data_IF_764690548283
#
_entry.id   IF_764690548283
#
_cell.length_a   1.000
_cell.length_b   1.000
_cell.length_c   1.000
_cell.angle_alpha   90.00
_cell.angle_beta   90.00
_cell.angle_gamma   90.00
#
_symmetry.space_group_name_H-M   'P 1'
#
loop_
_entity.id
_entity.type
_entity.pdbx_description
1 polymer ?
#
# COMPACT_ATOMS: atom_id res chain seq x y z
N UNK A 1 -42.02 6.33 -27.29
CA UNK A 1 -42.02 7.10 -25.95
C UNK A 1 -40.65 7.18 -25.46
N UNK A 2 -39.86 8.22 -25.14
CA UNK A 2 -38.29 8.32 -24.13
C UNK A 2 -38.66 7.92 -22.70
N UNK A 3 -38.18 6.74 -22.73
CA UNK A 3 -37.97 6.69 -20.89
C UNK A 3 -36.77 6.60 -20.06
N UNK A 4 -36.61 8.16 -19.08
CA UNK A 4 -35.26 8.42 -18.83
C UNK A 4 -34.89 7.72 -17.39
N UNK A 5 -35.28 6.32 -17.29
CA UNK A 5 -35.27 5.56 -16.02
C UNK A 5 -34.77 4.21 -16.47
N UNK A 6 -33.96 4.21 -17.29
CA UNK A 6 -33.52 3.08 -18.02
C UNK A 6 -31.89 2.56 -17.41
N UNK A 7 -31.75 2.70 -15.72
CA UNK A 7 -30.76 2.51 -15.56
C UNK A 7 -30.07 1.04 -15.81
N UNK A 8 -28.95 1.22 -15.68
CA UNK A 8 -28.20 0.30 -16.38
C UNK A 8 -28.08 -0.99 -15.44
N UNK A 9 -28.75 -1.79 -15.73
CA UNK A 9 -28.48 -3.30 -15.39
C UNK A 9 -27.16 -3.42 -15.39
N UNK A 10 -25.98 -3.33 -14.30
CA UNK A 10 -24.75 -3.34 -13.76
C UNK A 10 -24.38 -4.76 -12.78
N UNK A 11 -24.58 -6.07 -13.43
CA UNK A 11 -24.43 -6.77 -12.71
C UNK A 11 -23.08 -7.17 -13.49
N UNK A 12 -22.22 -7.98 -12.37
CA UNK A 12 -22.28 -8.35 -11.17
C UNK A 12 -20.71 -8.22 -10.01
N UNK A 13 -20.76 -8.18 -9.32
CA UNK A 13 -19.70 -8.17 -8.41
C UNK A 13 -18.78 -9.41 -8.24
N UNK A 14 -17.97 -10.44 -9.33
CA UNK A 14 -17.14 -11.49 -9.22
C UNK A 14 -15.86 -10.97 -9.89
N UNK A 15 -14.98 -11.53 -9.12
CA UNK A 15 -13.58 -11.59 -9.88
C UNK A 15 -12.25 -10.28 -8.91
N UNK A 16 -11.84 -10.36 -7.85
CA UNK A 16 -10.40 -11.00 -7.91
C UNK A 16 -9.60 -10.02 -8.59
N UNK A 17 -8.52 -9.43 -7.84
CA UNK A 17 -6.89 -9.35 -7.99
C UNK A 17 -6.39 -8.73 -9.30
N UNK A 18 -6.89 -7.08 -9.56
CA UNK A 18 -6.10 -6.79 -10.75
C UNK A 18 -5.52 -5.37 -9.47
N UNK A 19 -4.07 -5.91 -9.57
CA UNK A 19 -2.98 -4.39 -9.17
C UNK A 19 -3.40 -3.25 -9.59
N UNK A 20 -3.95 -2.39 -9.25
CA UNK A 20 -4.18 -0.93 -9.79
C UNK A 20 -3.13 -0.25 -9.01
N UNK A 21 -2.43 0.10 -9.19
CA UNK A 21 -1.27 1.28 -9.11
C UNK A 21 -1.94 1.98 -8.31
N UNK A 22 -1.66 2.77 -7.04
CA UNK A 22 -1.77 3.56 -6.05
C UNK A 22 -1.36 4.84 -7.33
N UNK A 23 -2.58 5.59 -8.14
CA UNK A 23 -2.47 6.84 -8.52
C UNK A 23 -2.66 7.45 -7.08
N UNK A 24 -1.61 8.06 -7.10
CA UNK A 24 -1.63 9.51 -5.96
C UNK A 24 -2.40 10.61 -6.06
N UNK A 25 -3.26 10.66 -7.09
CA UNK A 25 -3.97 11.47 -7.36
C UNK A 25 -5.18 12.28 -6.40
N UNK A 26 -4.66 12.71 -5.41
CA UNK A 26 -5.49 13.50 -4.51
C UNK A 26 -6.91 13.67 -4.57
N UNK A 27 -7.33 13.75 -5.75
CA UNK A 27 -8.72 13.53 -6.18
C UNK A 27 -9.08 12.33 -5.85
N UNK A 28 -8.57 11.30 -6.01
CA UNK A 28 -9.71 9.79 -5.76
C UNK A 28 -9.36 9.18 -4.36
N UNK A 29 -9.05 10.35 -3.59
CA UNK A 29 -8.61 9.80 -2.04
C UNK A 29 -9.74 10.27 -1.29
N UNK A 30 -10.81 9.24 -0.73
CA UNK A 30 -11.45 9.52 0.48
C UNK A 30 -11.25 10.61 1.30
N UNK A 31 -12.49 11.43 1.90
CA UNK A 31 -11.72 12.40 2.63
C UNK A 31 -11.10 11.85 4.29
N UNK A 32 -11.83 10.43 4.79
CA UNK A 32 -10.59 9.73 6.08
C UNK A 32 -9.62 9.73 5.19
N UNK A 33 -8.88 9.15 4.22
CA UNK A 33 -7.15 8.68 3.64
C UNK A 33 -6.64 10.29 3.40
N UNK A 34 -7.55 11.36 2.84
CA UNK A 34 -6.98 12.68 3.08
C UNK A 34 -6.51 13.25 4.18
N UNK A 35 -7.11 12.43 5.22
CA UNK A 35 -7.04 13.55 6.32
C UNK A 35 -5.74 12.47 7.13
N UNK A 36 -5.99 11.54 7.16
CA UNK A 36 -4.65 10.16 7.63
C UNK A 36 -2.91 10.72 6.96
N UNK A 37 -3.36 11.28 5.29
CA UNK A 37 -2.08 11.78 4.31
C UNK A 37 -1.97 12.82 5.02
N UNK A 38 -2.80 14.05 4.72
CA UNK A 38 -2.42 15.10 5.76
C UNK A 38 -1.72 15.04 7.15
N UNK A 39 -1.90 14.47 7.69
CA UNK A 39 -1.40 14.01 9.33
C UNK A 39 -0.25 13.42 9.15
N UNK A 40 -0.22 12.41 8.06
CA UNK A 40 1.46 11.90 8.11
C UNK A 40 2.01 12.60 7.32
N UNK A 41 2.07 13.75 6.48
CA UNK A 41 2.75 14.50 5.86
C UNK A 41 2.99 15.78 7.44
N UNK A 42 2.19 15.79 8.14
CA UNK A 42 2.10 16.59 9.23
C UNK A 42 2.95 16.24 10.09
N UNK A 43 3.54 15.25 10.61
CA UNK A 43 3.81 14.85 11.67
C UNK A 43 5.17 15.06 11.74
N UNK A 44 6.13 15.14 12.38
CA UNK A 44 7.55 15.41 12.35
C UNK A 44 8.26 14.33 12.49
N UNK A 45 9.72 14.37 11.91
CA UNK A 45 10.57 13.49 11.60
C UNK A 45 10.88 12.49 12.43
N UNK A 46 10.55 12.82 13.87
CA UNK A 46 10.50 12.15 15.05
C UNK A 46 9.63 11.34 15.21
N UNK A 47 8.16 11.28 14.99
CA UNK A 47 7.32 10.81 15.06
C UNK A 47 7.23 9.62 13.62
N UNK A 48 7.47 10.20 12.59
CA UNK A 48 7.64 9.43 11.49
C UNK A 48 8.72 8.28 11.60
N UNK A 49 10.04 8.72 12.49
CA UNK A 49 10.86 7.53 12.79
C UNK A 49 10.34 6.82 13.94
N UNK A 50 9.23 7.32 14.90
CA UNK A 50 8.90 6.22 15.78
C UNK A 50 7.45 5.30 15.02
N UNK A 51 6.65 5.65 14.11
CA UNK A 51 6.30 5.39 13.62
C UNK A 51 6.36 4.20 12.35
N UNK A 52 7.86 4.70 12.34
CA UNK A 52 8.41 3.62 10.86
C UNK A 52 8.71 2.29 12.06
N UNK A 53 9.52 2.04 13.26
CA UNK A 53 10.03 1.60 14.51
C UNK A 53 8.88 0.68 14.86
N UNK A 54 7.54 1.34 14.85
CA UNK A 54 6.95 0.34 15.71
C UNK A 54 6.16 -0.43 14.15
N UNK A 55 6.13 -0.22 13.27
CA UNK A 55 5.83 -1.19 12.24
C UNK A 55 6.98 -1.82 12.09
N UNK A 56 8.08 -1.65 11.84
CA UNK A 56 9.48 -2.63 11.69
C UNK A 56 9.52 -2.85 13.49
N UNK A 57 8.91 -3.55 14.17
CA UNK A 57 8.85 -4.60 15.00
C UNK A 57 8.99 -5.92 14.51
N UNK A 58 9.63 -6.35 15.51
CA UNK A 58 9.22 -7.93 15.24
C UNK A 58 8.40 -8.71 14.69
N UNK A 59 7.56 -8.52 16.16
CA UNK A 59 5.78 -8.96 15.75
C UNK A 59 5.34 -8.32 14.74
N UNK A 60 5.16 -7.19 14.27
CA UNK A 60 4.48 -6.70 12.86
C UNK A 60 5.33 -6.94 11.84
N UNK A 61 6.51 -7.28 11.40
CA UNK A 61 6.89 -8.13 10.70
C UNK A 61 6.71 -9.51 10.35
N UNK A 62 6.52 -9.95 11.43
CA UNK A 62 6.05 -11.53 11.51
C UNK A 62 4.62 -11.69 11.04
N UNK A 63 3.75 -10.85 11.60
CA UNK A 63 2.06 -10.63 11.15
C UNK A 63 2.21 -10.67 9.76
N UNK A 64 3.09 -9.64 9.19
CA UNK A 64 2.88 -9.21 7.93
C UNK A 64 4.20 -9.28 6.59
N UNK A 65 4.69 -10.65 7.20
CA UNK A 65 6.31 -11.01 6.43
C UNK A 65 5.72 -11.51 4.84
N UNK A 66 4.48 -12.25 4.95
CA UNK A 66 4.10 -12.06 3.45
C UNK A 66 3.78 -10.96 2.28
N UNK A 67 3.60 -10.07 3.20
CA UNK A 67 3.37 -8.74 2.63
C UNK A 67 4.16 -7.92 2.09
N UNK A 68 5.10 -7.71 2.92
CA UNK A 68 7.09 -7.44 2.78
C UNK A 68 8.06 -8.01 2.24
N UNK A 69 7.50 -9.31 1.80
CA UNK A 69 8.36 -10.30 0.55
C UNK A 69 8.04 -9.96 -0.72
N UNK A 70 6.79 -9.73 -0.46
CA UNK A 70 5.87 -9.25 -1.80
C UNK A 70 5.86 -8.24 -2.23
N UNK A 71 6.12 -7.23 -1.58
CA UNK A 71 6.25 -5.80 -1.81
C UNK A 71 7.77 -5.77 -2.31
N UNK A 72 9.02 -6.34 -1.62
CA UNK A 72 10.56 -6.32 -1.93
C UNK A 72 10.79 -7.64 -3.46
N UNK A 73 9.75 -8.18 -3.29
CA UNK A 73 9.70 -8.99 -5.26
C UNK A 73 9.44 -8.04 -6.66
N UNK A 74 8.55 -7.08 -5.65
CA UNK A 74 7.62 -5.90 -6.60
C UNK A 74 8.42 -4.71 -7.14
N UNK A 75 9.27 -4.64 -5.89
CA UNK A 75 10.56 -3.40 -5.82
C UNK A 75 11.83 -4.10 -6.59
N UNK A 76 11.93 -5.19 -6.71
CA UNK A 76 13.14 -6.13 -7.65
C UNK A 76 12.72 -6.10 -8.78
N UNK A 77 11.39 -6.21 -8.93
CA UNK A 77 11.04 -6.66 -10.19
C UNK A 77 10.43 -5.68 -11.08
N UNK A 78 10.62 -4.21 -10.38
CA UNK A 78 10.57 -3.03 -10.71
C UNK A 78 12.26 -2.54 -11.27
N UNK A 79 12.97 -2.69 -10.86
CA UNK A 79 14.56 -2.70 -10.65
C UNK A 79 14.76 -1.53 -9.60
N UNK A 80 13.54 -1.01 -8.79
CA UNK A 80 13.96 -0.22 -7.56
C UNK A 80 15.22 -0.98 -6.43
N UNK A 81 15.14 -1.95 -6.34
CA UNK A 81 16.31 -2.66 -5.47
C UNK A 81 16.92 -4.02 -6.11
N UNK A 82 18.32 -3.96 -6.14
CA UNK A 82 18.59 -5.26 -6.52
C UNK A 82 18.84 -6.83 -5.45
N UNK A 83 18.90 -7.67 -6.14
CA UNK A 83 19.11 -9.15 -5.27
C UNK A 83 20.11 -9.28 -3.81
N UNK A 84 20.92 -8.22 -3.99
CA UNK A 84 21.85 -8.28 -2.65
C UNK A 84 21.09 -7.26 -1.68
N UNK A 85 20.45 -6.10 -2.14
CA UNK A 85 19.58 -4.54 -1.05
C UNK A 85 18.45 -5.85 -0.51
N UNK A 86 17.48 -6.78 -1.54
CA UNK A 86 16.91 -7.33 -1.18
C UNK A 86 17.24 -8.49 0.26
N UNK A 87 18.62 -9.14 -0.26
CA UNK A 87 18.65 -10.28 1.06
C UNK A 87 19.59 -9.53 2.39
N UNK A 88 20.21 -8.51 1.92
CA UNK A 88 20.26 -7.73 3.39
C UNK A 88 18.84 -6.60 4.33
N UNK A 89 18.43 -6.38 3.21
CA UNK A 89 16.95 -5.80 3.82
C UNK A 89 16.16 -6.79 4.28
N UNK A 90 16.15 -8.15 3.77
CA UNK A 90 15.23 -9.06 4.59
C UNK A 90 15.80 -9.82 6.24
N UNK A 91 17.51 -9.85 5.72
CA UNK A 91 18.59 -10.14 6.74
C UNK A 91 18.10 -9.20 8.17
N UNK A 92 17.89 -7.87 7.45
CA UNK A 92 17.95 -6.83 8.75
C UNK A 92 16.65 -6.43 9.00
N UNK A 93 15.47 -7.45 8.68
CA UNK A 93 14.59 -7.31 9.09
C UNK A 93 13.97 -8.59 9.90
N UNK A 94 14.55 -9.49 9.79
CA UNK A 94 14.86 -11.20 10.77
C UNK A 94 13.97 -11.52 9.86
N UNK A 95 14.05 -11.87 7.96
CA UNK A 95 13.04 -12.21 7.36
C UNK A 95 13.88 -13.93 6.61
#
# INVERSE_FOLDING_TARGET
MWNPFAKKSTQPVAGTGGASQPSDDPQNMGFMQRLAMKKLASMSEAERMKLMQKVLTPDNIQKNKGQILGAMEQMKASGQISEAQMREAKQRMGL
#
